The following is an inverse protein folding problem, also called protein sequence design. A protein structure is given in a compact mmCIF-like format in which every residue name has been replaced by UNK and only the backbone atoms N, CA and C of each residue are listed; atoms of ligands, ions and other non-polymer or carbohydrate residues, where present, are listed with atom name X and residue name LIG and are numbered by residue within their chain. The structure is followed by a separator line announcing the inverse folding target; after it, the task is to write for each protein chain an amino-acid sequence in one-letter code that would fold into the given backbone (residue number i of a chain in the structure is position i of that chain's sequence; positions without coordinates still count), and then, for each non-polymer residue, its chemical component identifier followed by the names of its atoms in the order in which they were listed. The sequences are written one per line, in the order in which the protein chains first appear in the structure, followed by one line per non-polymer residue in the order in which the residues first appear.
data_IF_758535031943
#
_entry.id   IF_758535031943
#
_cell.length_a   1.000
_cell.length_b   1.000
_cell.length_c   1.000
_cell.angle_alpha   90.00
_cell.angle_beta   90.00
_cell.angle_gamma   90.00
#
_symmetry.space_group_name_H-M   'P 1'
#
loop_
_entity.id
_entity.type
_entity.pdbx_description
1 polymer ?
#
# COMPACT_ATOMS: atom_id res chain seq x y z
N UNK A 1 -1.72 -15.57 4.82
CA UNK A 1 -2.89 -15.25 4.97
C UNK A 1 -3.18 -14.76 6.17
N UNK A 2 -3.92 -13.65 5.70
CA UNK A 2 -4.18 -12.92 6.92
C UNK A 2 -5.86 -12.96 7.33
N UNK A 3 -5.92 -12.58 8.83
CA UNK A 3 -6.80 -13.54 9.87
C UNK A 3 -8.22 -12.56 9.47
N UNK A 4 -8.31 -11.77 8.83
CA UNK A 4 -9.69 -10.68 9.10
C UNK A 4 -10.57 -10.85 7.59
N UNK A 5 -10.98 -12.56 6.75
CA UNK A 5 -11.33 -12.67 5.92
C UNK A 5 -13.00 -13.17 6.34
N UNK A 6 -13.14 -12.67 7.48
CA UNK A 6 -14.70 -13.48 8.15
C UNK A 6 -15.80 -12.17 8.58
N UNK A 7 -15.52 -11.51 7.97
CA UNK A 7 -16.97 -9.88 8.19
C UNK A 7 -16.96 -8.92 7.10
N UNK A 8 -18.16 -9.06 6.50
CA UNK A 8 -18.21 -8.84 5.40
C UNK A 8 -19.12 -6.99 4.94
N UNK A 9 -18.16 -6.66 4.85
CA UNK A 9 -18.35 -4.72 4.47
C UNK A 9 -17.68 -4.50 3.04
N UNK A 10 -18.16 -4.27 1.95
CA UNK A 10 -17.35 -3.69 1.40
C UNK A 10 -16.07 -2.58 1.35
N UNK A 11 -16.07 -2.25 2.21
CA UNK A 11 -14.79 -0.99 2.91
C UNK A 11 -14.33 -1.91 3.65
N UNK A 12 -14.56 -3.48 4.00
CA UNK A 12 -13.25 -3.72 5.18
C UNK A 12 -12.59 -4.67 3.51
N UNK A 13 -13.26 -4.89 2.47
CA UNK A 13 -12.28 -5.82 1.51
C UNK A 13 -11.07 -4.90 0.54
N UNK A 14 -11.79 -3.40 0.44
CA UNK A 14 -11.15 -2.62 0.13
C UNK A 14 -9.27 -2.29 0.79
N UNK A 15 -10.00 -2.56 2.09
CA UNK A 15 -9.05 -2.17 3.15
C UNK A 15 -7.96 -2.84 3.45
N UNK A 16 -8.53 -4.12 3.23
CA UNK A 16 -7.41 -5.39 3.28
C UNK A 16 -6.96 -5.40 1.79
N UNK A 17 -7.70 -5.31 0.64
CA UNK A 17 -6.94 -4.94 -0.22
C UNK A 17 -5.77 -3.91 -0.54
N UNK A 18 -5.71 -2.79 0.00
CA UNK A 18 -4.98 -2.20 0.41
C UNK A 18 -3.30 -2.11 1.38
N UNK A 19 -3.71 -2.87 2.00
CA UNK A 19 -2.64 -4.18 2.87
C UNK A 19 -1.85 -4.89 1.90
N UNK A 20 -2.21 -5.61 0.88
CA UNK A 20 -1.96 -5.97 0.21
C UNK A 20 -1.03 -5.70 -1.27
N UNK A 21 -1.53 -4.20 -1.72
CA UNK A 21 -0.58 -3.29 -2.42
C UNK A 21 0.47 -2.53 -1.53
N UNK A 22 0.16 -2.59 -0.25
CA UNK A 22 1.67 -2.11 0.36
C UNK A 22 2.74 -3.25 0.82
N UNK A 23 2.60 -4.52 0.81
CA UNK A 23 3.45 -5.83 0.37
C UNK A 23 3.77 -5.67 -0.83
N UNK A 24 3.36 -5.40 -2.08
CA UNK A 24 3.50 -5.81 -2.98
C UNK A 24 4.72 -4.89 -3.71
N UNK A 25 3.76 -3.47 -3.16
CA UNK A 25 5.25 -2.01 -3.45
C UNK A 25 6.36 -2.40 -2.78
N UNK A 26 6.46 -3.16 -1.81
CA UNK A 26 7.80 -3.16 -1.12
C UNK A 26 8.50 -4.00 -1.78
N UNK A 27 7.79 -5.41 -1.88
CA UNK A 27 8.51 -6.74 -2.94
C UNK A 27 9.08 -5.97 -4.34
N UNK A 28 8.05 -5.27 -5.21
CA UNK A 28 8.71 -4.68 -6.61
C UNK A 28 9.73 -3.42 -5.84
N UNK A 29 9.63 -2.43 -4.83
CA UNK A 29 11.16 -1.80 -4.85
C UNK A 29 12.34 -2.26 -4.37
N UNK A 30 11.82 -3.78 -3.33
CA UNK A 30 13.08 -3.84 -2.93
C UNK A 30 13.68 -5.26 -3.47
N UNK A 31 12.94 -5.85 -4.66
CA UNK A 31 13.17 -7.32 -4.70
C UNK A 31 13.07 -8.09 -3.85
N UNK A 32 12.71 -8.46 -3.01
CA UNK A 32 12.97 -8.75 -1.65
C UNK A 32 11.50 -9.31 -1.33
N UNK A 33 10.73 -10.94 -0.91
CA UNK A 33 10.15 -11.13 -0.33
C UNK A 33 9.57 -10.44 0.34
N UNK A 34 8.79 -9.50 1.08
CA UNK A 34 8.09 -8.97 2.23
C UNK A 34 7.74 -10.40 2.87
N UNK A 35 7.36 -11.28 3.22
CA UNK A 35 7.82 -12.53 4.01
C UNK A 35 9.24 -12.77 4.77
N UNK A 36 9.71 -12.22 4.30
CA UNK A 36 11.75 -12.21 4.62
C UNK A 36 11.31 -11.27 6.38
N UNK A 37 10.38 -10.32 6.66
CA UNK A 37 10.20 -9.46 7.42
C UNK A 37 9.95 -10.65 9.01
N UNK A 38 10.91 -9.67 9.87
CA UNK A 38 11.21 -10.28 11.30
C UNK A 38 9.86 -10.38 12.42
N UNK A 39 9.89 -11.31 12.57
CA UNK A 39 8.49 -11.86 13.50
C UNK A 39 8.07 -10.59 14.43
N UNK A 40 8.32 -9.09 14.24
CA UNK A 40 7.86 -7.91 14.68
C UNK A 40 6.53 -7.45 13.82
N UNK A 41 6.41 -7.82 12.34
CA UNK A 41 5.33 -7.25 11.26
C UNK A 41 5.85 -5.84 10.73
N UNK A 42 7.00 -5.46 11.42
CA UNK A 42 7.75 -4.36 10.70
C UNK A 42 8.28 -4.48 9.30
N UNK A 43 7.66 -4.29 8.42
CA UNK A 43 8.62 -3.68 6.68
C UNK A 43 10.24 -3.36 6.86
N UNK A 44 11.11 -4.25 6.23
CA UNK A 44 12.31 -3.66 6.67
C UNK A 44 12.88 -2.99 5.23
N UNK A 45 12.16 -1.56 5.10
CA UNK A 45 12.69 -0.67 4.30
C UNK A 45 13.85 -0.17 4.22
N UNK A 46 14.88 -0.66 2.90
CA UNK A 46 15.93 -0.29 2.64
C UNK A 46 16.30 1.67 2.74
N UNK A 47 17.15 1.52 3.22
CA UNK A 47 17.96 2.76 3.23
C UNK A 47 17.98 4.10 1.90
N UNK A 48 18.08 2.57 0.84
CA UNK A 48 18.13 3.43 -0.91
C UNK A 48 16.69 3.75 -1.13
N UNK A 49 15.85 3.42 -0.24
CA UNK A 49 14.27 3.76 -0.74
C UNK A 49 13.74 5.55 -0.64
N UNK A 50 13.44 5.78 -1.77
CA UNK A 50 12.81 7.36 -1.03
C UNK A 50 12.25 7.69 -0.08
N UNK A 51 12.38 8.39 0.61
CA UNK A 51 11.33 8.96 1.69
C UNK A 51 10.11 8.65 1.56
N UNK A 52 9.68 9.31 0.28
CA UNK A 52 8.23 9.69 -0.41
C UNK A 52 7.67 7.85 -0.35
N UNK A 53 8.30 6.88 -1.11
CA UNK A 53 8.20 5.72 -0.86
C UNK A 53 7.89 5.02 0.11
N UNK A 54 9.12 5.48 1.18
CA UNK A 54 8.78 4.98 2.70
C UNK A 54 7.70 5.26 3.13
N UNK A 55 6.92 6.36 3.09
CA UNK A 55 6.09 6.93 4.20
C UNK A 55 4.52 6.51 3.29
N UNK A 56 4.90 6.24 2.11
CA UNK A 56 3.48 5.17 1.12
C UNK A 56 3.45 4.03 1.66
N UNK A 57 4.59 3.26 1.97
CA UNK A 57 4.39 1.70 2.07
C UNK A 57 4.03 1.67 3.39
N UNK A 58 4.74 2.78 4.62
CA UNK A 58 4.12 3.06 5.78
C UNK A 58 2.45 2.94 6.32
N UNK A 59 2.09 3.99 5.44
CA UNK A 59 1.13 4.21 5.62
C UNK A 59 0.40 3.10 5.27
N UNK A 60 0.43 2.36 3.81
CA UNK A 60 -0.54 1.31 3.59
C UNK A 60 -0.24 0.27 4.40
N UNK A 61 0.62 -0.07 5.41
CA UNK A 61 1.03 -0.88 6.39
C UNK A 61 0.48 -0.67 7.26
N UNK A 62 -0.23 0.51 8.11
CA UNK A 62 -0.80 0.87 8.61
C UNK A 62 -1.35 -0.33 9.73
N UNK A 63 -0.95 -0.37 11.00
CA UNK A 63 -1.90 -1.69 12.16
C UNK A 63 -3.73 -0.81 12.18
N UNK A 64 -3.27 0.40 11.98
CA UNK A 64 -5.21 0.71 12.77
C UNK A 64 -5.85 0.73 10.97
N UNK A 65 -6.60 0.14 10.65
CA UNK A 65 -7.36 0.39 9.49
C UNK A 65 -8.18 1.50 9.50
N UNK A 66 -8.46 2.47 10.26
CA UNK A 66 -9.01 4.04 10.36
C UNK A 66 -7.91 4.96 10.05
N UNK A 67 -6.33 4.41 9.81
CA UNK A 67 -5.83 5.51 9.67
C UNK A 67 -4.49 5.09 8.61
N UNK A 68 -5.38 4.21 8.11
CA UNK A 68 -4.72 3.49 7.02
C UNK A 68 -4.66 4.35 5.66
N UNK A 69 -4.02 4.58 5.09
CA UNK A 69 -4.06 4.92 3.83
C UNK A 69 -5.08 4.26 2.46
N UNK A 70 -6.37 4.52 1.86
CA UNK A 70 -7.33 4.23 1.62
C UNK A 70 -8.20 3.67 2.43
N UNK A 71 -8.43 4.47 3.69
CA UNK A 71 -9.62 4.48 4.87
C UNK A 71 -10.38 5.10 4.02
N UNK A 72 -10.77 6.09 3.37
CA UNK A 72 -11.15 7.05 2.65
C UNK A 72 -11.43 6.29 1.02
N UNK A 73 -10.97 5.01 0.42
CA UNK A 73 -11.77 4.64 -0.72
C UNK A 73 -9.89 5.15 -1.38
N UNK A 74 -9.83 4.79 -2.62
CA UNK A 74 -8.94 4.37 -3.86
C UNK A 74 -8.20 5.88 -3.38
N UNK A 75 -9.49 7.04 -3.82
CA UNK A 75 -8.56 8.61 -3.78
C UNK A 75 -7.56 9.13 -2.96
N UNK A 76 -7.97 8.20 -1.36
CA UNK A 76 -6.80 8.67 -0.37
C UNK A 76 -5.35 8.29 -0.99
N UNK A 77 -5.23 7.18 -1.57
CA UNK A 77 -4.45 6.26 -2.40
C UNK A 77 -3.59 7.04 -3.57
N UNK A 78 -4.87 7.47 -4.23
CA UNK A 78 -4.39 8.16 -5.49
C UNK A 78 -3.86 9.74 -5.28
N UNK A 79 -4.02 10.42 -4.41
CA UNK A 79 -3.13 11.72 -4.02
C UNK A 79 -2.33 11.76 -3.11
N UNK A 80 -1.73 10.57 -2.58
CA UNK A 80 -0.33 10.11 -2.11
C UNK A 80 0.84 11.16 -3.39
N UNK A 81 1.50 11.47 -2.56
CA UNK A 81 3.00 12.21 -3.20
C UNK A 81 3.96 10.90 -4.09
N UNK A 82 3.57 9.83 -3.58
CA UNK A 82 3.90 8.60 -4.35
C UNK A 82 3.93 8.90 -5.85
N UNK A 83 2.79 8.79 -6.04
CA UNK A 83 2.59 8.94 -7.45
C UNK A 83 2.70 10.15 -8.51
N UNK A 84 3.09 11.41 -7.85
CA UNK A 84 3.57 12.53 -8.10
C UNK A 84 2.51 13.45 -8.79
N UNK A 85 2.99 14.48 -9.22
CA UNK A 85 1.60 15.00 -10.06
C UNK A 85 1.97 15.08 -11.74
N UNK A 86 2.78 14.01 -11.79
CA UNK A 86 2.98 13.63 -13.17
C UNK A 86 2.39 12.34 -13.63
N UNK A 87 1.66 11.63 -12.77
CA UNK A 87 1.29 10.65 -12.93
C UNK A 87 -0.35 10.20 -12.92
N UNK A 88 -1.17 10.28 -14.02
CA UNK A 88 -2.26 10.75 -14.13
C UNK A 88 -2.91 8.69 -13.82
N UNK A 89 -3.36 8.31 -12.54
CA UNK A 89 -3.76 6.59 -12.78
C UNK A 89 -5.42 6.83 -13.67
N UNK A 90 -6.01 7.52 -14.05
CA UNK A 90 -7.21 7.50 -14.65
C UNK A 90 -6.73 7.57 -16.44
N UNK A 91 -5.91 7.66 -16.59
CA UNK A 91 -5.31 7.71 -17.92
C UNK A 91 -4.63 6.19 -18.08
N UNK A 92 -3.89 6.14 -17.12
CA UNK A 92 -3.31 4.84 -17.02
C UNK A 92 -4.47 3.93 -16.96
N UNK A 93 -5.62 3.45 -16.14
CA UNK A 93 -6.61 2.65 -16.23
C UNK A 93 -7.12 2.76 -17.66
N UNK A 94 -7.03 4.01 -18.43
CA UNK A 94 -7.50 3.49 -20.09
C UNK A 94 -6.34 3.18 -20.95
N UNK A 95 -5.71 2.52 -20.28
CA UNK A 95 -4.52 2.25 -21.32
C UNK A 95 -4.01 2.90 -22.44
N UNK A 96 -3.97 4.80 -22.14
CA UNK A 96 -3.90 5.48 -23.14
C UNK A 96 -2.73 6.10 -22.63
N UNK A 97 -1.77 5.79 -23.57
CA UNK A 97 -0.19 5.89 -23.70
C UNK A 97 0.28 6.67 -24.63
#
# INVERSE_FOLDING_TARGET
MAPEIVKSGDAEHDLVSFSFLGVLTIELLTGASPFTVNVKNQPLIPNYISKIAKDFILKLLMNNLKCRLGSKGLEDVKHHPFFGSDIDLDTIAQKRF
#
